data_IF_574037514559
#
_entry.id   IF_574037514559
#
_cell.length_a   1.000
_cell.length_b   1.000
_cell.length_c   1.000
_cell.angle_alpha   90.00
_cell.angle_beta   90.00
_cell.angle_gamma   90.00
#
_symmetry.space_group_name_H-M   'P 1'
#
loop_
_entity.id
_entity.type
_entity.pdbx_description
1 polymer ?
#
# COMPACT_ATOMS: atom_id res chain seq x y z
N UNK A 1 2.68 -2.70 -12.17
CA UNK A 1 3.45 -2.02 -11.25
C UNK A 1 4.31 -2.53 -11.33
N UNK A 2 5.59 -1.23 -11.55
CA UNK A 2 7.40 -1.51 -11.91
C UNK A 2 7.87 -1.97 -10.32
N UNK A 3 8.92 -2.47 -10.27
CA UNK A 3 9.80 -2.82 -9.30
C UNK A 3 9.94 -1.33 -8.16
N UNK A 4 10.64 -0.01 -9.09
CA UNK A 4 10.47 1.05 -8.59
C UNK A 4 9.54 1.86 -7.83
N UNK A 5 7.95 1.75 -8.81
CA UNK A 5 6.78 1.56 -7.87
C UNK A 5 5.70 1.06 -6.67
N UNK A 6 7.06 -0.33 -7.12
CA UNK A 6 6.60 -0.92 -5.55
C UNK A 6 7.69 -0.86 -4.46
N UNK A 7 9.02 -0.21 -4.92
CA UNK A 7 9.56 0.12 -3.82
C UNK A 7 9.02 1.48 -2.95
N UNK A 8 8.52 2.66 -3.66
CA UNK A 8 7.70 3.95 -3.21
C UNK A 8 6.96 3.35 -2.61
N UNK A 9 5.92 2.48 -3.14
CA UNK A 9 4.73 2.03 -2.05
C UNK A 9 4.64 1.19 -0.58
N UNK A 10 6.37 0.43 -0.99
CA UNK A 10 7.07 0.11 0.62
C UNK A 10 7.43 1.49 1.43
N UNK A 11 8.25 2.09 0.55
CA UNK A 11 8.41 2.97 1.66
C UNK A 11 7.06 3.83 2.45
N UNK A 12 6.00 4.20 1.32
CA UNK A 12 4.99 5.07 1.59
C UNK A 12 4.36 3.94 2.94
N UNK A 13 4.23 3.04 2.58
CA UNK A 13 3.21 1.88 3.58
C UNK A 13 4.17 1.70 4.98
N UNK A 14 5.18 1.48 5.27
CA UNK A 14 6.20 1.87 6.41
C UNK A 14 6.02 2.97 7.35
N UNK A 15 5.52 4.12 6.39
CA UNK A 15 5.27 5.52 7.36
C UNK A 15 4.20 5.48 7.47
N UNK A 16 2.89 4.80 6.63
CA UNK A 16 1.59 4.59 7.18
C UNK A 16 1.25 3.32 8.20
N UNK A 17 2.33 2.48 8.33
CA UNK A 17 1.74 1.67 9.68
C UNK A 17 2.70 1.96 11.05
N UNK A 18 3.39 3.14 10.97
CA UNK A 18 4.23 4.24 11.52
C UNK A 18 3.08 4.55 12.41
N UNK A 19 1.87 5.20 11.53
CA UNK A 19 1.17 6.52 12.04
C UNK A 19 0.15 5.78 12.57
N UNK A 20 -0.74 4.67 12.12
CA UNK A 20 -1.85 3.98 12.53
C UNK A 20 -1.82 2.64 13.22
N UNK A 21 -2.58 2.96 14.50
CA UNK A 21 -2.88 0.83 14.86
C UNK A 21 -3.54 0.12 13.72
N UNK A 22 -2.92 -1.11 14.08
CA UNK A 22 -3.56 -2.76 13.33
C UNK A 22 -5.10 -2.80 12.91
N UNK A 23 -5.83 -2.11 13.91
CA UNK A 23 -7.59 -2.03 13.65
C UNK A 23 -8.20 -0.82 13.00
N UNK A 24 -7.39 0.35 13.12
CA UNK A 24 -6.85 1.38 12.38
C UNK A 24 -6.64 1.18 10.54
N UNK A 25 -6.09 0.24 10.12
CA UNK A 25 -5.36 -0.41 9.50
C UNK A 25 -6.54 -1.40 8.68
N UNK A 26 -7.18 -2.16 9.20
CA UNK A 26 -8.05 -2.98 8.63
C UNK A 26 -9.36 -2.27 7.83
N UNK A 27 -9.72 -1.51 8.42
CA UNK A 27 -11.04 -0.39 7.80
C UNK A 27 -10.44 0.36 6.63
N UNK A 28 -9.27 1.10 6.73
CA UNK A 28 -8.83 2.30 6.09
C UNK A 28 -8.01 1.73 4.82
N UNK A 29 -6.83 1.04 4.85
CA UNK A 29 -5.92 0.58 4.47
C UNK A 29 -5.66 0.48 2.83
N UNK A 30 -6.92 -0.12 2.47
CA UNK A 30 -7.08 -0.41 1.06
C UNK A 30 -7.49 0.26 0.37
N UNK A 31 -8.43 1.40 0.65
CA UNK A 31 -8.71 2.74 0.04
C UNK A 31 -7.53 4.07 0.13
N UNK A 32 -6.69 3.67 1.20
CA UNK A 32 -5.83 4.67 1.07
C UNK A 32 -4.69 4.61 0.24
N UNK A 33 -4.31 3.12 0.27
CA UNK A 33 -3.45 2.18 -0.74
C UNK A 33 -4.07 2.37 -2.50
N UNK A 34 -5.06 2.29 -2.45
CA UNK A 34 -5.48 1.98 -3.80
C UNK A 34 -5.74 3.50 -4.58
N UNK A 35 -5.92 4.63 -3.40
CA UNK A 35 -5.93 5.96 -4.37
C UNK A 35 -4.33 6.51 -4.32
N UNK A 36 -3.66 6.35 -3.29
CA UNK A 36 -2.43 6.66 -3.78
C UNK A 36 -1.70 5.93 -4.86
N UNK A 37 -2.14 4.62 -5.24
CA UNK A 37 -1.23 4.04 -6.54
C UNK A 37 -2.21 4.63 -7.44
N UNK A 38 -3.77 4.73 -7.69
CA UNK A 38 -4.21 4.87 -8.50
C UNK A 38 -3.84 6.84 -9.04
N UNK A 39 -3.85 7.60 -7.98
CA UNK A 39 -3.16 8.80 -8.16
C UNK A 39 -1.95 9.21 -8.68
N UNK A 40 -0.80 8.31 -8.30
CA UNK A 40 0.42 8.48 -8.67
C UNK A 40 1.27 7.63 -9.62
N UNK A 41 0.47 6.35 -9.59
CA UNK A 41 0.58 5.13 -10.91
C UNK A 41 -0.11 4.91 -11.65
N UNK A 42 -1.39 5.34 -11.65
CA UNK A 42 -2.33 5.06 -12.32
C UNK A 42 -2.47 3.80 -12.10
N UNK A 43 -2.67 2.81 -11.25
CA UNK A 43 -2.61 1.06 -11.20
C UNK A 43 -4.19 1.54 -10.72
N UNK A 44 -4.73 0.09 -10.97
CA UNK A 44 -6.02 -0.36 -10.50
C UNK A 44 -6.31 -0.90 -9.36
N UNK A 45 -7.25 -0.61 -8.42
CA UNK A 45 -7.53 -1.23 -7.03
C UNK A 45 -7.23 -2.52 -6.63
N UNK A 46 -7.19 -3.39 -7.83
CA UNK A 46 -7.19 -4.67 -7.40
C UNK A 46 -5.64 -5.45 -7.75
N UNK A 47 -4.89 -4.53 -8.39
CA UNK A 47 -3.08 -4.97 -8.39
C UNK A 47 -2.88 -4.02 -7.42
N UNK A 48 -3.55 -2.76 -6.62
CA UNK A 48 -2.80 -1.53 -5.78
C UNK A 48 -2.96 -2.61 -4.31
N UNK A 49 -3.95 -3.30 -4.27
CA UNK A 49 -4.38 -4.24 -2.86
C UNK A 49 -3.74 -5.20 -2.53
N UNK A 50 -3.87 -5.85 -3.94
CA UNK A 50 -2.84 -6.96 -4.46
C UNK A 50 -1.24 -6.72 -3.92
N UNK A 51 -0.46 -5.98 -4.78
CA UNK A 51 1.09 -5.43 -3.74
C UNK A 51 1.33 -5.34 -2.52
N UNK A 52 0.06 -4.51 -1.94
CA UNK A 52 0.52 -3.69 -0.78
C UNK A 52 0.55 -5.53 0.66
N UNK A 53 -0.58 -6.34 0.12
CA UNK A 53 -0.47 -7.45 1.02
C UNK A 53 0.90 -8.34 0.48
N UNK A 54 1.13 -8.22 -0.04
CA UNK A 54 2.74 -9.10 -0.71
C UNK A 54 3.62 -8.39 -0.03
N UNK A 55 4.00 -6.95 -0.27
CA UNK A 55 4.75 -6.14 0.55
C UNK A 55 4.71 -6.25 2.33
N UNK A 56 3.28 -6.31 2.49
CA UNK A 56 3.18 -6.90 4.19
C UNK A 56 3.50 -7.75 4.74
N UNK A 57 3.54 -9.14 3.59
CA UNK A 57 3.93 -10.40 4.14
C UNK A 57 5.90 -10.54 4.20
N UNK A 58 6.27 -9.20 3.66
CA UNK A 58 7.77 -9.08 3.45
C UNK A 58 8.39 -8.52 4.69
N UNK A 59 7.65 -7.57 5.43
CA UNK A 59 7.48 -6.80 6.28
C UNK A 59 7.42 -7.61 7.84
N UNK A 60 6.44 -8.71 7.69
CA UNK A 60 5.86 -9.27 8.81
C UNK A 60 6.84 -10.43 9.06
#
# INVERSE_FOLDING_TARGET
MTETQREELKEYLETILELYTEDEYEEFVEDIVYHYCERKFGSKKEESIKTFYEILEEIS
#
